data_IF_773374281266
#
_entry.id   IF_773374281266
#
_cell.length_a   1.000
_cell.length_b   1.000
_cell.length_c   1.000
_cell.angle_alpha   90.00
_cell.angle_beta   90.00
_cell.angle_gamma   90.00
#
_symmetry.space_group_name_H-M   'P 1'
#
loop_
_entity.id
_entity.type
_entity.pdbx_description
1 polymer ?
#
# COMPACT_ATOMS: atom_id res chain seq x y z
N UNK A 1 8.50 -15.70 -10.77
CA UNK A 1 8.03 -15.27 -9.30
C UNK A 1 6.57 -14.85 -8.65
N UNK A 2 6.16 -15.51 -7.46
CA UNK A 2 4.95 -15.33 -7.12
C UNK A 2 5.01 -13.83 -5.43
N UNK A 3 4.66 -12.73 -5.75
CA UNK A 3 4.49 -11.90 -4.55
C UNK A 3 3.20 -12.12 -3.43
N UNK A 4 3.20 -11.25 -2.59
CA UNK A 4 1.90 -11.37 -1.88
C UNK A 4 1.71 -9.96 -1.69
N UNK A 5 0.70 -9.35 -1.52
CA UNK A 5 0.17 -8.10 -1.53
C UNK A 5 -1.44 -8.44 -0.04
N UNK A 6 -1.09 -8.06 0.91
CA UNK A 6 -2.06 -7.98 2.40
C UNK A 6 -2.24 -6.36 2.66
N UNK A 7 -3.79 -6.34 2.37
CA UNK A 7 -4.73 -4.99 2.59
C UNK A 7 -5.09 -5.24 3.68
N UNK A 8 -4.74 -4.78 4.96
CA UNK A 8 -5.73 -4.60 6.86
C UNK A 8 -6.31 -3.52 6.46
N UNK A 9 -7.64 -3.78 6.70
CA UNK A 9 -8.44 -2.51 6.77
C UNK A 9 -8.76 -2.51 8.62
N UNK A 10 -8.65 -1.44 9.45
CA UNK A 10 -9.05 -1.11 10.59
C UNK A 10 -9.53 -0.07 10.86
N UNK A 11 -11.09 -0.03 11.52
CA UNK A 11 -11.88 1.19 12.18
C UNK A 11 -10.81 1.96 13.22
N UNK A 12 -10.95 3.07 12.68
CA UNK A 12 -10.27 4.09 13.80
C UNK A 12 -11.17 5.54 14.25
N UNK A 13 -12.19 5.72 14.78
CA UNK A 13 -13.02 6.39 15.87
C UNK A 13 -13.42 7.24 14.37
N UNK A 14 -14.43 6.59 13.51
CA UNK A 14 -14.79 7.36 12.55
C UNK A 14 -14.10 7.58 10.85
N UNK A 15 -12.56 7.45 11.41
CA UNK A 15 -12.38 6.99 10.30
C UNK A 15 -11.68 5.24 9.89
N UNK A 16 -10.65 5.08 8.74
CA UNK A 16 -10.26 3.76 8.58
C UNK A 16 -8.55 4.02 8.19
N UNK A 17 -7.87 2.85 9.12
CA UNK A 17 -6.24 2.98 8.92
C UNK A 17 -6.43 1.85 7.93
N UNK A 18 -5.91 1.97 7.25
CA UNK A 18 -5.30 1.01 6.01
C UNK A 18 -3.62 1.08 6.15
N UNK A 19 -3.49 -0.57 6.33
CA UNK A 19 -2.13 -1.19 5.84
C UNK A 19 -2.06 -1.89 5.09
N UNK A 20 -1.04 -1.62 4.16
CA UNK A 20 -0.22 -2.34 2.92
C UNK A 20 0.84 -3.05 3.34
N UNK A 21 1.19 -4.22 3.30
CA UNK A 21 1.99 -5.20 3.08
C UNK A 21 2.58 -5.39 1.96
N UNK A 22 3.46 -5.43 1.25
CA UNK A 22 4.05 -6.31 -0.05
C UNK A 22 5.13 -7.08 0.54
N UNK A 23 5.12 -8.62 1.07
CA UNK A 23 5.89 -9.18 0.95
C UNK A 23 6.61 -10.51 -0.13
N UNK A 24 7.09 -11.00 0.05
CA UNK A 24 7.80 -12.02 -0.57
C UNK A 24 8.26 -11.48 -1.78
N UNK A 25 9.01 -10.64 -1.97
CA UNK A 25 9.97 -10.04 -2.84
C UNK A 25 11.11 -10.61 -3.15
N UNK A 26 11.62 -10.63 -4.56
CA UNK A 26 12.93 -11.19 -4.62
C UNK A 26 13.89 -10.58 -4.75
N UNK A 27 14.15 -9.54 -4.35
CA UNK A 27 15.21 -8.36 -3.95
C UNK A 27 14.72 -6.87 -3.50
N UNK A 28 15.50 -6.27 -2.85
CA UNK A 28 16.13 -4.91 -2.34
C UNK A 28 15.24 -3.24 -3.76
N UNK A 29 16.40 -4.13 -4.61
CA UNK A 29 15.66 -3.30 -5.86
C UNK A 29 14.42 -3.60 -6.21
N UNK A 30 13.53 -4.45 -5.89
CA UNK A 30 12.40 -5.26 -6.72
C UNK A 30 11.13 -4.26 -5.16
N UNK A 31 11.79 -4.07 -3.85
CA UNK A 31 10.94 -3.60 -3.04
C UNK A 31 10.83 -2.19 -3.42
N UNK A 32 11.92 -1.50 -3.26
CA UNK A 32 12.12 -0.02 -3.74
C UNK A 32 11.12 0.39 -4.95
N UNK A 33 11.37 -0.37 -5.87
CA UNK A 33 10.50 -0.50 -7.10
C UNK A 33 9.06 -0.21 -6.61
N UNK A 34 9.11 -1.26 -6.22
CA UNK A 34 7.34 -1.09 -5.41
C UNK A 34 7.04 -0.25 -4.47
N UNK A 35 8.02 -0.03 -3.77
CA UNK A 35 7.62 1.04 -2.40
C UNK A 35 7.01 2.66 -3.37
N UNK A 36 8.29 2.85 -4.56
CA UNK A 36 7.67 4.07 -5.16
C UNK A 36 6.25 4.24 -5.84
N UNK A 37 5.64 2.85 -6.83
CA UNK A 37 4.64 2.89 -7.00
C UNK A 37 3.58 2.87 -6.57
N UNK A 38 3.38 2.36 -4.55
CA UNK A 38 2.25 1.82 -3.54
C UNK A 38 2.29 3.50 -3.18
N UNK A 39 3.33 4.30 -2.97
CA UNK A 39 3.07 5.45 -2.71
C UNK A 39 2.36 6.51 -3.56
N UNK A 40 3.26 6.71 -4.91
CA UNK A 40 2.02 7.24 -6.01
C UNK A 40 0.77 6.62 -5.69
N UNK A 41 -0.08 5.72 -5.59
CA UNK A 41 -1.36 4.96 -5.43
C UNK A 41 -1.94 5.33 -4.53
N UNK A 42 -0.98 5.44 -3.11
CA UNK A 42 -2.09 6.27 -1.91
C UNK A 42 -2.16 7.50 -1.83
N UNK A 43 -1.25 8.39 -2.34
CA UNK A 43 -1.29 9.97 -2.71
C UNK A 43 -2.73 10.05 -3.59
N UNK A 44 -2.87 9.28 -4.84
CA UNK A 44 -4.27 8.98 -5.14
C UNK A 44 -5.34 8.46 -5.02
N UNK A 45 -4.92 7.55 -3.99
CA UNK A 45 -6.16 7.42 -3.58
C UNK A 45 -7.09 8.27 -2.19
N UNK A 46 -5.65 8.97 -1.49
CA UNK A 46 -6.45 9.96 -0.51
C UNK A 46 -6.92 11.41 -1.38
N UNK A 47 -6.63 10.95 -2.67
CA UNK A 47 -6.92 12.73 -3.39
C UNK A 47 -8.90 11.93 -3.70
N UNK A 48 -8.98 10.87 -3.93
CA UNK A 48 -9.75 10.42 -4.51
C UNK A 48 -11.19 10.70 -3.30
N UNK A 49 -10.80 10.27 -2.12
CA UNK A 49 -11.37 10.62 -1.24
C UNK A 49 -11.41 11.89 -0.47
N UNK A 50 -10.76 12.96 -0.84
CA UNK A 50 -10.61 14.52 -0.35
C UNK A 50 -11.58 15.06 -1.83
N UNK A 51 -12.54 14.77 -2.31
CA UNK A 51 -13.65 15.52 -2.88
C UNK A 51 -15.13 14.71 -2.03
#
# INVERSE_FOLDING_TARGET
HISIVTVELSDRDGDTELRLTHGQLPNEASRDGHTRGWESALDKLEKFFSK
#
